data_IF_112312982163
#
_entry.id   IF_112312982163
#
_cell.length_a   1.000
_cell.length_b   1.000
_cell.length_c   1.000
_cell.angle_alpha   90.00
_cell.angle_beta   90.00
_cell.angle_gamma   90.00
#
_symmetry.space_group_name_H-M   'P 1'
#
loop_
_entity.id
_entity.type
_entity.pdbx_description
1 polymer ?
#
# COMPACT_ATOMS: atom_id res chain seq x y z
N UNK A 1 35.41 110.94 106.82
CA UNK A 1 36.66 112.32 107.12
C UNK A 1 38.10 111.68 106.68
N UNK A 2 38.83 112.71 106.20
CA UNK A 2 40.19 112.19 105.52
C UNK A 2 41.53 113.52 106.04
N UNK A 3 41.78 112.89 107.06
CA UNK A 3 42.65 114.14 107.71
C UNK A 3 43.80 113.72 106.29
N UNK A 4 44.49 114.62 105.42
CA UNK A 4 45.28 114.66 104.10
C UNK A 4 46.88 114.63 104.96
N UNK A 5 47.60 113.91 104.65
CA UNK A 5 49.14 113.99 104.45
C UNK A 5 49.98 115.36 104.93
N UNK A 6 48.78 116.38 104.15
CA UNK A 6 49.53 117.86 104.32
C UNK A 6 48.66 118.38 105.51
N UNK A 7 47.36 118.08 105.64
CA UNK A 7 46.66 118.41 106.58
C UNK A 7 47.62 117.87 108.04
N UNK A 8 48.03 116.57 108.25
CA UNK A 8 48.63 116.39 109.65
C UNK A 8 49.96 117.32 109.40
N UNK A 9 50.88 117.18 108.23
CA UNK A 9 51.86 118.28 108.66
C UNK A 9 51.47 119.59 109.07
N UNK A 10 50.52 120.13 108.38
CA UNK A 10 50.23 121.56 108.72
C UNK A 10 49.51 121.92 109.98
N UNK A 11 49.30 120.57 111.25
CA UNK A 11 48.86 120.72 112.26
C UNK A 11 49.57 121.37 113.24
N UNK A 12 49.07 122.41 113.55
CA UNK A 12 49.21 123.28 114.90
C UNK A 12 48.58 122.97 116.29
N UNK A 13 49.11 123.21 117.67
CA UNK A 13 48.83 122.58 118.98
C UNK A 13 49.00 123.47 119.92
N UNK A 14 48.47 123.94 120.99
CA UNK A 14 48.38 124.77 121.84
C UNK A 14 49.48 124.67 122.88
N UNK A 15 50.64 125.38 122.80
CA UNK A 15 51.40 125.42 123.75
C UNK A 15 51.07 124.92 125.37
N UNK A 16 51.03 124.19 126.24
CA UNK A 16 51.36 124.21 127.36
C UNK A 16 51.95 123.81 128.70
N UNK A 17 52.66 124.19 129.62
CA UNK A 17 53.36 124.14 130.65
C UNK A 17 53.65 122.38 130.95
N UNK A 18 54.74 122.43 130.53
CA UNK A 18 55.15 120.61 130.80
C UNK A 18 54.44 120.04 129.53
N UNK A 19 54.22 120.31 128.31
CA UNK A 19 54.18 119.75 126.78
C UNK A 19 55.17 119.09 126.50
N UNK A 20 55.27 118.49 124.97
CA UNK A 20 56.20 117.83 124.71
C UNK A 20 56.61 118.96 123.86
N UNK A 21 58.46 118.52 123.27
CA UNK A 21 58.75 119.33 122.27
C UNK A 21 58.31 119.61 121.13
N UNK A 22 58.24 121.04 120.92
CA UNK A 22 57.38 121.23 119.50
C UNK A 22 58.87 121.04 118.59
N UNK A 23 59.74 120.41 118.08
CA UNK A 23 60.58 120.40 117.49
C UNK A 23 60.87 118.91 117.21
N UNK A 24 60.64 118.42 118.25
CA UNK A 24 60.42 116.52 118.18
C UNK A 24 58.84 116.22 117.60
N UNK A 25 58.10 117.25 117.73
CA UNK A 25 57.18 116.52 117.57
C UNK A 25 56.49 117.12 115.56
N UNK A 26 57.14 117.99 115.71
CA UNK A 26 57.09 118.71 114.31
C UNK A 26 57.85 117.44 113.42
N UNK A 27 58.99 116.85 113.80
CA UNK A 27 59.64 115.87 113.00
C UNK A 27 58.87 114.70 113.36
N UNK A 28 57.75 114.73 114.22
CA UNK A 28 57.35 113.35 114.14
C UNK A 28 56.17 113.15 113.42
N UNK A 29 55.49 114.73 112.79
CA UNK A 29 54.23 114.99 112.24
C UNK A 29 54.87 114.90 110.62
N UNK A 30 55.97 115.32 110.55
CA UNK A 30 56.66 114.81 109.55
C UNK A 30 56.38 113.58 109.06
N UNK A 31 57.47 112.81 110.05
CA UNK A 31 56.95 111.20 109.60
C UNK A 31 55.55 110.61 110.02
N UNK A 32 55.17 110.96 110.13
CA UNK A 32 53.65 110.63 110.21
C UNK A 32 52.83 111.10 108.85
N UNK A 33 53.05 111.76 108.06
CA UNK A 33 52.54 112.74 106.95
C UNK A 33 53.20 111.80 106.35
N UNK A 34 54.55 111.56 106.00
CA UNK A 34 55.17 110.95 105.12
C UNK A 34 54.95 109.41 104.61
N UNK A 35 54.72 108.53 106.22
CA UNK A 35 54.02 107.22 106.21
C UNK A 35 52.22 106.95 105.90
N UNK A 36 51.66 108.15 106.15
CA UNK A 36 50.58 108.10 105.72
C UNK A 36 50.11 108.80 104.17
N UNK A 37 51.27 109.23 103.63
CA UNK A 37 51.19 109.60 102.09
C UNK A 37 51.27 107.68 101.36
N UNK A 38 52.12 107.59 102.02
CA UNK A 38 52.94 106.25 101.20
C UNK A 38 51.62 104.76 101.76
N UNK A 39 50.68 105.17 102.71
CA UNK A 39 49.82 104.26 103.42
C UNK A 39 48.67 104.19 102.12
N UNK A 40 48.41 105.48 102.23
CA UNK A 40 47.28 106.29 100.84
C UNK A 40 47.64 105.89 99.44
N UNK A 41 48.95 105.96 98.97
CA UNK A 41 49.05 105.69 97.73
C UNK A 41 48.79 103.76 97.59
N UNK A 42 49.40 103.47 98.53
CA UNK A 42 49.19 101.92 98.49
C UNK A 42 47.73 101.74 98.22
N UNK A 43 47.23 102.07 99.42
CA UNK A 43 45.00 102.11 99.32
C UNK A 43 44.66 102.45 97.97
N UNK A 44 45.14 103.31 97.06
CA UNK A 44 45.21 104.03 95.83
C UNK A 44 45.23 102.57 94.95
N UNK A 45 46.74 102.45 95.15
CA UNK A 45 46.81 101.24 93.61
C UNK A 45 46.28 99.69 93.91
N UNK A 46 46.39 99.71 95.16
CA UNK A 46 45.41 98.69 95.73
C UNK A 46 43.97 98.62 94.86
N UNK A 47 43.61 99.77 95.35
CA UNK A 47 42.07 100.04 94.77
C UNK A 47 41.74 99.37 93.20
N UNK A 48 42.65 100.13 92.23
CA UNK A 48 43.44 100.21 91.02
C UNK A 48 43.72 98.78 90.66
N UNK A 49 44.49 97.64 91.58
CA UNK A 49 44.36 96.59 91.29
C UNK A 49 42.88 95.33 91.34
N UNK A 50 42.52 96.07 92.89
CA UNK A 50 41.04 95.10 93.07
C UNK A 50 40.18 95.93 92.22
N UNK A 51 39.74 96.72 91.84
CA UNK A 51 39.18 97.19 90.21
C UNK A 51 39.90 96.51 88.62
N UNK A 52 41.01 95.88 88.61
CA UNK A 52 41.24 95.37 87.52
C UNK A 52 40.89 93.67 87.51
N UNK A 53 41.68 93.29 88.68
CA UNK A 53 41.12 91.89 89.06
C UNK A 53 39.45 91.38 88.91
N UNK A 54 38.97 92.46 89.48
CA UNK A 54 37.28 92.43 89.18
C UNK A 54 36.83 92.39 87.98
N UNK A 55 37.25 93.12 87.37
CA UNK A 55 36.94 93.04 85.69
C UNK A 55 37.64 91.78 85.18
N UNK A 56 38.88 91.83 85.45
CA UNK A 56 39.49 90.12 85.09
C UNK A 56 38.38 88.98 84.86
N UNK A 57 37.60 88.75 86.40
CA UNK A 57 36.41 87.99 87.32
C UNK A 57 35.42 87.84 86.08
N UNK A 58 34.70 88.96 85.84
CA UNK A 58 33.43 89.45 85.49
C UNK A 58 34.28 88.46 84.13
N UNK A 59 34.70 89.16 83.21
CA UNK A 59 35.28 88.65 81.91
C UNK A 59 35.47 87.08 81.80
N UNK A 60 36.43 86.67 82.76
CA UNK A 60 36.63 84.96 82.81
C UNK A 60 35.24 84.56 82.87
N UNK A 61 34.42 85.30 83.93
CA UNK A 61 32.81 84.50 84.39
C UNK A 61 32.10 84.76 83.17
N UNK A 62 32.19 85.50 82.61
CA UNK A 62 31.27 85.77 80.89
C UNK A 62 31.61 84.09 80.29
N UNK A 63 33.06 84.29 80.07
CA UNK A 63 33.86 83.14 79.09
C UNK A 63 33.37 81.72 79.27
N UNK A 64 33.16 81.51 80.67
CA UNK A 64 33.04 80.58 81.43
C UNK A 64 31.12 80.20 81.09
N UNK A 65 30.39 80.99 81.12
CA UNK A 65 28.83 80.95 80.97
C UNK A 65 28.57 80.64 79.83
N UNK A 66 29.30 80.98 78.89
CA UNK A 66 29.76 80.91 77.45
C UNK A 66 30.08 79.51 76.92
N UNK A 67 31.26 79.05 77.72
CA UNK A 67 31.43 77.80 77.38
C UNK A 67 30.74 76.69 77.41
N UNK A 68 30.36 77.11 78.88
CA UNK A 68 28.96 75.91 79.20
C UNK A 68 28.09 75.81 78.62
N UNK A 69 26.98 76.74 78.16
CA UNK A 69 26.40 76.77 76.98
C UNK A 69 26.82 76.45 75.74
N UNK A 70 27.65 76.52 75.16
CA UNK A 70 28.08 75.83 73.85
C UNK A 70 28.27 74.54 74.49
N UNK A 71 28.75 73.59 75.81
CA UNK A 71 29.06 72.53 75.92
C UNK A 71 27.94 71.21 75.73
N UNK A 72 26.89 72.62 76.54
CA UNK A 72 25.15 71.51 77.28
C UNK A 72 25.27 71.36 75.54
N UNK A 73 25.02 72.86 74.52
CA UNK A 73 24.53 72.54 73.07
C UNK A 73 25.10 70.85 72.71
N UNK A 74 26.58 70.99 72.50
CA UNK A 74 26.93 70.02 72.22
C UNK A 74 26.68 68.86 72.41
N UNK A 75 26.79 68.45 74.32
CA UNK A 75 26.33 67.59 74.42
C UNK A 75 24.59 66.74 73.67
N UNK A 76 24.01 67.67 73.55
CA UNK A 76 22.20 67.55 73.21
C UNK A 76 22.53 67.65 71.85
N UNK A 77 23.26 67.80 70.96
CA UNK A 77 23.47 66.97 69.72
C UNK A 77 23.74 65.65 69.55
N UNK A 78 24.81 65.59 70.40
CA UNK A 78 25.54 64.20 70.56
C UNK A 78 24.53 62.28 70.47
N UNK A 79 23.60 63.32 71.95
CA UNK A 79 22.86 62.66 72.44
C UNK A 79 21.62 62.57 71.40
N UNK A 80 20.75 63.21 70.61
CA UNK A 80 20.42 62.78 69.37
C UNK A 80 20.83 62.10 68.31
N UNK A 81 22.11 62.37 67.60
CA UNK A 81 22.78 62.01 66.88
C UNK A 81 22.91 60.59 67.02
N UNK A 82 23.36 60.03 68.69
CA UNK A 82 23.20 58.83 69.17
C UNK A 82 22.11 57.97 68.99
N UNK A 83 20.74 58.46 69.88
CA UNK A 83 20.03 58.34 69.74
C UNK A 83 19.35 57.56 67.93
N UNK A 84 19.48 58.66 66.81
CA UNK A 84 19.52 58.35 65.71
C UNK A 84 20.70 57.36 65.06
N UNK A 85 21.09 57.38 65.62
CA UNK A 85 22.58 55.75 65.41
C UNK A 85 21.84 54.53 65.87
N UNK A 86 21.36 54.32 67.27
CA UNK A 86 20.61 53.09 67.78
C UNK A 86 19.53 52.83 66.86
N UNK A 87 18.56 53.94 66.72
CA UNK A 87 17.51 53.39 65.39
C UNK A 87 18.07 52.94 63.82
N UNK A 88 19.00 53.85 63.34
CA UNK A 88 19.58 53.13 61.91
C UNK A 88 19.77 51.98 62.29
N UNK A 89 20.67 51.27 63.52
CA UNK A 89 21.16 49.86 63.52
C UNK A 89 20.20 48.95 63.88
N UNK A 90 18.92 49.16 64.86
CA UNK A 90 18.07 48.07 64.40
C UNK A 90 17.35 48.10 63.22
N UNK A 91 17.42 49.04 62.44
CA UNK A 91 16.61 49.25 61.13
C UNK A 91 17.17 48.11 59.91
N UNK A 92 18.73 48.82 59.97
CA UNK A 92 19.83 47.85 58.79
C UNK A 92 19.67 46.35 59.71
N UNK A 93 19.29 45.87 60.95
CA UNK A 93 19.26 44.68 61.35
C UNK A 93 18.05 43.59 60.60
N UNK A 94 16.53 44.71 60.95
CA UNK A 94 15.69 44.41 60.01
C UNK A 94 15.73 44.27 58.90
N UNK A 95 16.15 44.80 58.25
CA UNK A 95 16.53 44.76 56.58
C UNK A 95 17.90 43.43 56.37
N UNK A 96 18.52 43.56 57.25
CA UNK A 96 19.45 42.44 57.01
C UNK A 96 18.93 40.90 57.34
N UNK A 97 17.88 41.11 58.56
CA UNK A 97 16.79 39.77 58.26
C UNK A 97 15.91 39.31 57.35
N UNK A 98 15.15 40.42 56.47
CA UNK A 98 15.07 40.45 55.58
C UNK A 98 15.36 40.21 54.19
N UNK A 99 16.56 40.47 54.14
CA UNK A 99 17.51 39.97 52.99
C UNK A 99 17.65 38.55 53.50
N UNK A 100 18.18 38.07 54.42
CA UNK A 100 18.45 36.65 54.76
C UNK A 100 17.24 35.76 54.75
N UNK A 101 15.80 36.05 55.12
CA UNK A 101 14.56 35.55 54.14
C UNK A 101 14.43 35.51 52.81
N UNK A 102 14.37 36.35 52.55
CA UNK A 102 14.39 36.48 50.79
C UNK A 102 15.37 35.40 50.00
N UNK A 103 16.65 35.45 50.85
CA UNK A 103 17.65 34.56 50.37
C UNK A 103 17.12 32.83 50.55
N UNK A 104 16.91 32.70 51.85
CA UNK A 104 16.19 31.08 51.97
C UNK A 104 15.09 30.81 50.84
N UNK A 105 14.25 31.88 50.33
CA UNK A 105 12.73 31.67 49.67
C UNK A 105 13.45 31.24 48.39
N UNK A 106 14.37 32.10 48.18
CA UNK A 106 14.92 32.05 46.57
C UNK A 106 15.87 30.92 46.20
N UNK A 107 16.39 30.40 47.29
CA UNK A 107 17.01 28.89 47.21
C UNK A 107 16.17 27.80 47.33
N UNK A 108 14.96 27.77 48.25
CA UNK A 108 14.04 27.13 48.11
C UNK A 108 13.36 26.94 46.59
N UNK A 109 13.03 28.16 45.69
CA UNK A 109 12.20 28.10 44.40
C UNK A 109 13.47 27.74 43.71
N UNK A 110 14.40 27.81 43.30
CA UNK A 110 16.15 27.60 42.87
C UNK A 110 15.91 26.08 42.86
N UNK A 111 15.66 25.49 43.99
CA UNK A 111 15.26 23.84 43.90
C UNK A 111 14.04 23.46 43.17
N UNK A 112 12.96 23.94 43.11
CA UNK A 112 11.42 23.75 42.95
C UNK A 112 11.80 23.62 41.56
N UNK A 113 12.18 24.76 41.08
CA UNK A 113 12.56 24.65 39.12
C UNK A 113 13.45 24.09 38.39
N UNK A 114 14.75 23.04 39.59
CA UNK A 114 15.48 22.52 39.40
C UNK A 114 14.53 21.07 39.19
N UNK A 115 13.46 20.62 39.89
CA UNK A 115 12.82 19.40 39.83
C UNK A 115 12.07 19.69 38.58
N UNK A 116 11.74 20.92 38.37
CA UNK A 116 10.72 20.84 37.34
C UNK A 116 11.33 20.89 36.21
N UNK A 117 12.71 21.35 35.86
CA UNK A 117 13.66 21.13 34.71
C UNK A 117 14.04 19.50 34.34
N UNK A 118 14.16 19.12 35.26
CA UNK A 118 14.42 17.41 35.49
C UNK A 118 13.24 16.80 35.12
N UNK A 119 11.61 17.19 35.49
CA UNK A 119 10.64 16.70 34.91
C UNK A 119 10.35 16.74 33.81
N UNK A 120 10.45 18.20 33.28
CA UNK A 120 10.29 18.41 31.52
C UNK A 120 10.96 17.32 30.83
N UNK A 121 12.97 17.49 31.12
CA UNK A 121 13.89 16.88 30.66
C UNK A 121 13.13 15.23 30.35
N UNK A 122 12.42 14.76 31.39
CA UNK A 122 12.19 13.19 31.61
C UNK A 122 10.52 13.17 30.26
N UNK A 123 10.33 14.40 30.29
CA UNK A 123 8.74 14.63 29.56
C UNK A 123 9.06 14.13 27.94
N UNK A 124 10.46 15.36 27.50
CA UNK A 124 11.09 15.21 26.45
C UNK A 124 11.44 14.12 25.88
N UNK A 125 11.69 13.34 26.59
CA UNK A 125 12.50 12.11 26.12
C UNK A 125 11.21 11.43 26.07
N UNK A 126 10.30 10.98 26.58
CA UNK A 126 9.18 10.36 26.45
C UNK A 126 8.23 10.53 25.08
N UNK A 127 8.39 11.92 24.74
CA UNK A 127 7.65 12.73 23.48
C UNK A 127 8.42 12.06 22.54
N UNK A 128 10.02 11.96 22.58
CA UNK A 128 10.83 11.76 21.42
C UNK A 128 10.67 10.23 20.80
N UNK A 129 10.90 9.52 22.63
CA UNK A 129 10.10 7.61 22.23
C UNK A 129 9.37 7.14 21.11
N UNK A 130 8.33 8.64 21.85
CA UNK A 130 6.95 8.44 21.06
C UNK A 130 6.90 8.94 19.99
N UNK A 131 7.31 9.90 19.14
CA UNK A 131 7.58 10.31 18.22
C UNK A 131 7.93 9.03 17.25
N UNK A 132 9.40 8.56 17.28
CA UNK A 132 10.03 7.39 17.01
C UNK A 132 8.92 6.39 16.84
N UNK A 133 8.07 5.70 17.72
CA UNK A 133 6.92 4.54 17.60
C UNK A 133 5.84 5.54 16.78
N UNK A 134 5.84 6.34 16.74
CA UNK A 134 4.62 6.89 15.59
C UNK A 134 5.29 6.71 13.92
N UNK A 135 6.78 7.21 13.70
CA UNK A 135 7.03 7.18 12.26
C UNK A 135 7.17 5.60 12.16
N UNK A 136 8.01 5.13 12.83
CA UNK A 136 7.46 3.70 12.47
C UNK A 136 5.78 3.03 11.89
N UNK A 137 5.02 3.32 12.85
CA UNK A 137 3.43 3.20 12.18
C UNK A 137 3.12 3.91 11.12
N UNK A 138 3.59 5.03 11.28
CA UNK A 138 2.90 5.18 9.57
C UNK A 138 3.68 4.88 8.32
N UNK A 139 4.98 4.63 8.50
CA UNK A 139 5.70 4.25 7.24
C UNK A 139 5.01 2.63 7.45
N UNK A 140 4.71 1.73 7.99
CA UNK A 140 3.84 0.48 8.15
C UNK A 140 2.48 0.49 7.61
N UNK A 141 1.94 1.76 7.86
CA UNK A 141 0.53 1.86 7.60
C UNK A 141 0.66 2.62 5.93
N UNK A 142 1.66 3.45 5.38
CA UNK A 142 2.07 2.90 4.15
C UNK A 142 2.36 2.21 3.36
N UNK A 143 2.91 1.53 3.81
CA UNK A 143 3.28 0.38 3.72
C UNK A 143 2.26 -0.64 2.85
N UNK A 144 1.46 -0.43 4.46
CA UNK A 144 0.07 -1.51 4.03
C UNK A 144 -0.90 -0.94 2.68
N UNK A 145 -0.98 0.22 2.62
CA UNK A 145 -1.89 0.90 1.96
C UNK A 145 -1.41 0.81 0.32
N UNK A 146 0.05 0.97 0.21
CA UNK A 146 0.80 0.57 -1.18
C UNK A 146 0.05 -0.77 -1.73
N UNK A 147 0.33 -2.05 -0.34
CA UNK A 147 -0.35 -3.42 -0.43
C UNK A 147 -1.46 -3.74 -1.02
N UNK A 148 -2.60 -2.58 -0.27
CA UNK A 148 -4.25 -2.41 -0.52
C UNK A 148 -4.25 -2.44 -2.14
N UNK A 149 -3.63 -0.77 -2.75
CA UNK A 149 -4.06 -0.96 -3.82
C UNK A 149 -3.31 -1.64 -4.61
N UNK A 150 -2.59 -2.00 -4.68
CA UNK A 150 -1.59 -3.50 -5.55
C UNK A 150 -2.89 -4.73 -5.53
N UNK A 151 -3.09 -5.17 -4.49
CA UNK A 151 -4.53 -5.98 -4.39
C UNK A 151 -5.86 -5.64 -5.29
N UNK A 152 -5.97 -4.20 -5.07
CA UNK A 152 -7.13 -3.95 -5.37
C UNK A 152 -7.12 -3.67 -7.26
N UNK A 153 -5.88 -3.19 -7.36
CA UNK A 153 -5.45 -3.42 -9.00
C UNK A 153 -5.91 -4.96 -9.91
N UNK A 154 -5.11 -5.77 -8.98
CA UNK A 154 -5.06 -7.15 -9.47
C UNK A 154 -6.47 -7.68 -9.28
N UNK A 155 -7.48 -7.51 -8.29
CA UNK A 155 -8.97 -7.73 -8.00
C UNK A 155 -9.66 -7.62 -9.58
N UNK A 156 -9.10 -5.94 -10.00
CA UNK A 156 -9.77 -5.20 -11.13
C UNK A 156 -9.26 -5.93 -12.46
N UNK A 157 -8.17 -6.11 -12.36
CA UNK A 157 -7.46 -7.48 -13.40
C UNK A 157 -8.41 -8.63 -13.67
N UNK A 158 -8.22 -9.32 -12.70
CA UNK A 158 -9.56 -10.15 -12.66
C UNK A 158 -10.60 -10.17 -13.21
N UNK A 159 -11.14 -9.20 -12.24
CA UNK A 159 -12.51 -9.04 -12.74
C UNK A 159 -12.91 -8.48 -14.39
N UNK A 160 -12.04 -8.05 -14.97
CA UNK A 160 -12.14 -7.78 -16.32
C UNK A 160 -12.05 -9.30 -17.19
N UNK A 161 -10.94 -9.47 -16.57
CA UNK A 161 -10.50 -11.23 -17.40
C UNK A 161 -11.93 -12.14 -17.33
N UNK A 162 -12.55 -11.95 -15.86
CA UNK A 162 -14.06 -12.65 -15.71
C UNK A 162 -15.14 -12.55 -16.31
N UNK A 163 -14.82 -11.05 -16.94
CA UNK A 163 -16.18 -10.42 -18.00
C UNK A 163 -15.86 -10.67 -19.37
N UNK A 164 -14.55 -11.02 -19.88
CA UNK A 164 -13.97 -11.46 -21.06
C UNK A 164 -14.15 -13.30 -21.62
N UNK A 165 -14.00 -13.79 -20.06
CA UNK A 165 -14.02 -14.84 -19.81
C UNK A 165 -15.57 -15.00 -20.43
N UNK A 166 -16.73 -14.86 -19.78
CA UNK A 166 -18.08 -14.50 -19.74
C UNK A 166 -18.12 -14.56 -21.38
N UNK A 167 -17.62 -13.43 -21.93
CA UNK A 167 -18.16 -13.24 -23.38
C UNK A 167 -17.87 -14.28 -24.41
N UNK A 168 -16.53 -14.44 -23.97
CA UNK A 168 -15.83 -15.58 -24.72
C UNK A 168 -16.59 -16.91 -24.71
N UNK A 169 -17.30 -17.06 -23.53
CA UNK A 169 -18.27 -18.47 -23.35
C UNK A 169 -19.73 -18.10 -24.24
N UNK A 170 -19.87 -16.80 -24.12
CA UNK A 170 -21.29 -16.24 -24.56
C UNK A 170 -21.11 -16.45 -26.08
N UNK A 171 -20.00 -15.94 -27.01
CA UNK A 171 -19.49 -16.69 -28.27
C UNK A 171 -19.38 -17.83 -28.77
N UNK A 172 -18.84 -18.67 -27.66
CA UNK A 172 -18.71 -19.74 -27.92
C UNK A 172 -20.04 -20.78 -28.05
N UNK A 173 -21.06 -20.39 -26.69
CA UNK A 173 -22.29 -21.05 -27.01
C UNK A 173 -23.04 -20.48 -28.35
N UNK A 174 -23.35 -19.16 -28.64
CA UNK A 174 -24.09 -18.54 -29.72
C UNK A 174 -23.08 -19.72 -30.84
N UNK A 175 -21.90 -19.75 -31.01
CA UNK A 175 -21.43 -20.95 -32.68
C UNK A 175 -21.85 -22.24 -32.29
N UNK A 176 -21.57 -22.64 -30.85
CA UNK A 176 -21.93 -23.67 -30.85
C UNK A 176 -23.58 -24.20 -31.30
N UNK A 177 -25.15 -23.15 -30.64
CA UNK A 177 -25.80 -23.36 -30.78
C UNK A 177 -25.90 -23.19 -32.61
N UNK A 178 -25.61 -21.88 -33.13
CA UNK A 178 -25.30 -21.80 -34.70
C UNK A 178 -25.26 -22.75 -35.49
N UNK A 179 -24.20 -23.51 -34.54
CA UNK A 179 -23.55 -24.89 -35.94
C UNK A 179 -24.41 -25.69 -35.33
N UNK A 180 -24.91 -26.20 -34.79
CA UNK A 180 -26.03 -27.08 -34.86
C UNK A 180 -27.48 -26.91 -35.18
N UNK A 181 -27.43 -25.65 -35.39
CA UNK A 181 -28.91 -25.34 -36.28
C UNK A 181 -28.43 -25.35 -37.72
N UNK A 182 -27.35 -25.10 -38.30
CA UNK A 182 -26.85 -25.14 -39.61
C UNK A 182 -26.60 -26.14 -39.84
N UNK A 183 -26.22 -28.20 -38.92
CA UNK A 183 -25.82 -29.07 -38.87
C UNK A 183 -27.61 -29.49 -38.95
N UNK A 184 -28.54 -29.17 -38.29
CA UNK A 184 -29.67 -29.57 -38.52
C UNK A 184 -30.64 -29.11 -39.71
N UNK A 185 -30.57 -27.94 -39.90
CA UNK A 185 -30.95 -27.12 -41.37
C UNK A 185 -29.88 -27.97 -42.76
N UNK A 186 -29.12 -28.50 -42.61
CA UNK A 186 -28.05 -28.97 -43.48
C UNK A 186 -28.91 -31.08 -43.36
N UNK A 187 -29.10 -31.47 -42.71
CA UNK A 187 -29.67 -32.71 -42.23
C UNK A 187 -30.84 -32.62 -42.78
N UNK A 188 -31.87 -31.60 -42.46
CA UNK A 188 -33.13 -31.32 -43.36
C UNK A 188 -33.08 -31.55 -44.82
N UNK A 189 -32.25 -30.47 -45.04
CA UNK A 189 -32.23 -30.29 -46.43
C UNK A 189 -31.66 -32.00 -47.16
N UNK A 190 -30.97 -32.72 -46.36
CA UNK A 190 -30.30 -33.81 -47.08
C UNK A 190 -31.14 -34.83 -47.06
N UNK A 191 -32.38 -35.10 -45.77
CA UNK A 191 -33.49 -36.04 -45.48
C UNK A 191 -34.61 -35.13 -46.92
N UNK A 192 -35.00 -33.84 -47.14
CA UNK A 192 -35.50 -33.56 -48.10
C UNK A 192 -35.15 -34.12 -49.72
N UNK A 193 -33.99 -33.72 -50.19
CA UNK A 193 -33.60 -33.97 -51.18
C UNK A 193 -33.26 -35.76 -51.44
N UNK A 194 -32.87 -36.52 -50.34
CA UNK A 194 -32.99 -37.82 -50.47
C UNK A 194 -34.71 -38.37 -50.84
N UNK A 195 -35.68 -37.52 -49.81
CA UNK A 195 -36.96 -38.29 -49.93
C UNK A 195 -37.57 -37.98 -51.33
N UNK A 196 -37.50 -37.21 -52.11
CA UNK A 196 -37.55 -36.46 -53.48
C UNK A 196 -36.88 -37.35 -54.38
N UNK A 197 -35.18 -37.76 -54.06
CA UNK A 197 -35.07 -38.56 -55.27
C UNK A 197 -35.62 -40.33 -55.16
N UNK A 198 -35.93 -40.52 -53.74
CA UNK A 198 -36.31 -41.98 -53.52
C UNK A 198 -38.02 -41.71 -53.55
N UNK A 199 -38.65 -40.75 -54.09
CA UNK A 199 -40.09 -40.83 -54.65
C UNK A 199 -39.86 -40.74 -55.77
N UNK A 200 -38.77 -40.06 -56.75
CA UNK A 200 -38.54 -40.40 -57.67
C UNK A 200 -38.38 -41.68 -59.13
N UNK A 201 -37.68 -42.30 -57.58
CA UNK A 201 -37.10 -43.79 -58.47
C UNK A 201 -38.15 -44.59 -57.63
N UNK A 202 -39.38 -44.37 -56.75
CA UNK A 202 -40.46 -44.86 -56.78
C UNK A 202 -41.31 -44.66 -57.63
N UNK A 203 -41.52 -43.19 -58.44
CA UNK A 203 -42.38 -43.62 -59.34
C UNK A 203 -42.26 -43.65 -60.68
N UNK A 204 -40.47 -44.06 -61.15
CA UNK A 204 -39.88 -44.49 -62.70
C UNK A 204 -39.92 -45.75 -62.11
N UNK A 205 -39.65 -46.33 -61.30
CA UNK A 205 -40.25 -47.89 -61.27
C UNK A 205 -41.59 -48.03 -61.07
N UNK A 206 -42.30 -47.36 -60.82
CA UNK A 206 -43.95 -47.59 -61.03
C UNK A 206 -44.28 -47.54 -62.45
N UNK A 207 -44.01 -46.43 -63.22
CA UNK A 207 -44.08 -46.38 -64.20
C UNK A 207 -42.93 -47.45 -65.29
N UNK A 208 -42.40 -48.04 -64.94
CA UNK A 208 -41.31 -49.19 -65.36
C UNK A 208 -42.49 -50.72 -64.86
N UNK A 209 -43.08 -50.57 -64.25
CA UNK A 209 -43.97 -51.84 -63.56
C UNK A 209 -45.24 -51.75 -64.42
N UNK A 210 -45.57 -50.35 -64.75
CA UNK A 210 -46.91 -50.12 -65.44
C UNK A 210 -46.46 -50.34 -67.44
N UNK A 211 -45.22 -49.81 -67.72
CA UNK A 211 -44.73 -50.50 -68.85
C UNK A 211 -44.90 -52.30 -68.76
N UNK A 212 -43.95 -53.16 -67.99
CA UNK A 212 -44.22 -54.02 -67.85
C UNK A 212 -45.32 -55.01 -68.06
N UNK A 213 -46.22 -54.21 -66.78
CA UNK A 213 -47.90 -54.85 -66.73
C UNK A 213 -48.60 -54.87 -68.37
N UNK A 214 -48.29 -53.64 -68.86
CA UNK A 214 -48.81 -53.04 -69.91
C UNK A 214 -48.67 -53.66 -71.23
N UNK A 215 -46.98 -53.87 -71.53
CA UNK A 215 -46.85 -55.24 -72.75
C UNK A 215 -46.82 -56.79 -72.13
N UNK A 216 -46.95 -57.14 -71.04
CA UNK A 216 -47.02 -58.26 -70.60
C UNK A 216 -49.31 -58.87 -71.18
N UNK A 217 -49.43 -57.77 -70.87
CA UNK A 217 -51.10 -57.83 -71.49
C UNK A 217 -51.63 -57.99 -72.61
N UNK A 218 -50.64 -57.22 -73.13
CA UNK A 218 -50.54 -57.15 -75.23
C UNK A 218 -49.85 -58.37 -75.34
N UNK A 219 -48.86 -58.93 -75.03
CA UNK A 219 -48.63 -60.39 -74.95
C UNK A 219 -49.54 -61.78 -74.95
N UNK A 220 -50.09 -61.57 -73.68
CA UNK A 220 -51.61 -62.15 -73.68
C UNK A 220 -52.61 -61.47 -74.49
N UNK A 221 -52.90 -60.64 -74.43
CA UNK A 221 -53.90 -60.37 -75.89
C UNK A 221 -53.82 -60.63 -76.94
N UNK A 222 -52.14 -61.06 -77.57
CA UNK A 222 -52.32 -61.85 -78.78
C UNK A 222 -52.05 -63.18 -78.87
N UNK A 223 -51.42 -63.75 -77.47
CA UNK A 223 -51.53 -65.74 -77.66
C UNK A 223 -52.60 -65.74 -78.02
N UNK A 224 -53.80 -65.30 -77.74
CA UNK A 224 -55.08 -66.28 -77.99
C UNK A 224 -54.86 -66.02 -79.62
N UNK A 225 -54.65 -64.70 -80.33
CA UNK A 225 -54.94 -64.82 -81.91
C UNK A 225 -53.61 -65.81 -82.54
N UNK A 226 -52.81 -65.85 -82.02
CA UNK A 226 -51.94 -66.68 -82.19
C UNK A 226 -51.90 -68.00 -82.00
N UNK A 227 -52.76 -68.59 -81.07
CA UNK A 227 -53.03 -70.26 -81.04
C UNK A 227 -54.43 -69.71 -81.47
N UNK A 228 -55.34 -68.80 -82.26
CA UNK A 228 -55.93 -69.55 -83.36
C UNK A 228 -55.33 -69.39 -84.30
N UNK A 229 -54.30 -68.55 -85.17
CA UNK A 229 -53.85 -68.88 -86.38
C UNK A 229 -52.73 -70.51 -86.09
N UNK A 230 -52.43 -70.91 -85.20
CA UNK A 230 -51.81 -72.10 -84.85
C UNK A 230 -53.10 -73.23 -85.04
N UNK A 231 -53.93 -73.28 -84.46
CA UNK A 231 -54.79 -74.15 -84.41
C UNK A 231 -55.58 -74.37 -86.51
N UNK A 232 -55.96 -73.00 -86.83
CA UNK A 232 -56.04 -73.03 -88.44
C UNK A 232 -55.17 -73.64 -89.13
N UNK A 233 -53.42 -73.30 -89.14
CA UNK A 233 -52.54 -74.23 -89.34
C UNK A 233 -52.78 -75.53 -89.61
N UNK A 234 -52.81 -76.02 -87.96
CA UNK A 234 -53.39 -77.33 -87.65
C UNK A 234 -54.60 -77.89 -88.27
N UNK A 235 -55.45 -77.21 -88.86
CA UNK A 235 -56.73 -77.86 -89.60
C UNK A 235 -56.30 -77.62 -91.35
N UNK A 236 -55.64 -77.01 -91.61
CA UNK A 236 -55.13 -76.95 -93.15
C UNK A 236 -53.95 -77.81 -93.24
N UNK A 237 -52.70 -78.14 -92.16
CA UNK A 237 -52.09 -79.43 -92.89
C UNK A 237 -53.05 -80.98 -92.38
N UNK A 238 -54.22 -80.74 -91.53
CA UNK A 238 -54.93 -82.17 -91.26
C UNK A 238 -55.84 -82.34 -92.82
N UNK A 239 -56.16 -80.85 -93.62
CA UNK A 239 -56.98 -80.92 -94.68
C UNK A 239 -56.21 -81.21 -95.79
N UNK A 240 -54.76 -80.52 -95.56
CA UNK A 240 -53.75 -81.09 -96.71
C UNK A 240 -53.45 -83.08 -96.64
N UNK A 241 -53.36 -83.83 -94.96
CA UNK A 241 -52.70 -84.82 -94.91
C UNK A 241 -54.33 -85.76 -95.23
N UNK A 242 -55.34 -84.90 -95.33
CA UNK A 242 -56.46 -85.70 -95.50
C UNK A 242 -56.16 -85.90 -97.34
N UNK A 243 -56.26 -84.58 -98.02
CA UNK A 243 -56.05 -84.46 -99.56
C UNK A 243 -55.36 -85.51 -100.08
N UNK A 244 -53.67 -85.71 -99.49
CA UNK A 244 -52.45 -86.55 -99.75
C UNK A 244 -53.38 -87.92 -99.70
N UNK A 245 -54.05 -88.48 -98.54
CA UNK A 245 -54.51 -89.81 -98.03
C UNK A 245 -55.71 -89.99 -99.50
N UNK A 246 -56.36 -89.10 -99.46
CA UNK A 246 -57.89 -89.34 -101.09
C UNK A 246 -56.87 -89.57 -102.60
N UNK A 247 -55.72 -88.67 -102.21
CA UNK A 247 -54.45 -88.99 -103.37
C UNK A 247 -53.90 -90.36 -103.79
N UNK A 248 -53.34 -90.97 -102.95
CA UNK A 248 -52.90 -92.01 -102.32
C UNK A 248 -54.14 -93.27 -102.12
N UNK A 249 -55.08 -93.14 -101.88
CA UNK A 249 -56.20 -94.37 -102.29
C UNK A 249 -56.44 -94.12 -103.80
N UNK A 250 -55.99 -92.96 -104.90
CA UNK A 250 -56.80 -92.83 -105.26
C UNK A 250 -55.79 -93.52 -106.26
N UNK A 251 -54.83 -93.49 -106.41
CA UNK A 251 -53.79 -94.49 -106.81
C UNK A 251 -53.74 -96.02 -106.71
N UNK A 252 -54.26 -96.29 -105.55
CA UNK A 252 -54.55 -97.77 -105.79
C UNK A 252 -55.60 -98.34 -106.24
N UNK A 253 -56.57 -97.78 -106.73
CA UNK A 253 -57.68 -98.37 -107.29
C UNK A 253 -57.46 -98.49 -109.02
N UNK A 254 -56.31 -97.55 -109.28
CA UNK A 254 -55.99 -97.77 -110.94
C UNK A 254 -55.33 -98.42 -110.82
N UNK A 255 -54.94 -99.99 -110.68
CA UNK A 255 -54.00 -100.97 -110.81
C UNK A 255 -54.22 -101.87 -112.53
N UNK A 256 -52.92 -101.89 -112.80
CA UNK A 256 -52.73 -103.10 -113.98
C UNK A 256 -51.49 -103.67 -113.20
N UNK A 257 -51.72 -105.15 -113.35
CA UNK A 257 -50.30 -106.02 -112.71
C UNK A 257 -50.02 -106.73 -113.76
N UNK A 258 -48.38 -106.44 -114.23
CA UNK A 258 -47.52 -107.15 -114.83
C UNK A 258 -46.58 -106.88 -115.02
N UNK A 259 -45.27 -107.38 -115.14
CA UNK A 259 -45.01 -108.67 -114.57
C UNK A 259 -43.36 -109.21 -114.17
N UNK A 260 -43.11 -110.26 -113.77
CA UNK A 260 -41.91 -110.44 -112.39
C UNK A 260 -41.19 -110.83 -113.53
N UNK A 261 -39.28 -110.40 -113.23
CA UNK A 261 -38.39 -111.62 -113.36
C UNK A 261 -37.69 -111.11 -112.53
N UNK A 262 -36.93 -112.00 -112.17
CA UNK A 262 -36.19 -112.52 -110.97
C UNK A 262 -34.71 -113.00 -110.80
N UNK A 263 -34.17 -112.89 -109.35
CA UNK A 263 -32.61 -113.13 -109.69
C UNK A 263 -31.39 -112.57 -110.00
N UNK A 264 -30.33 -111.58 -109.63
CA UNK A 264 -29.57 -112.32 -108.63
C UNK A 264 -27.99 -111.55 -108.92
N UNK A 265 -27.44 -111.50 -107.17
CA UNK A 265 -26.03 -110.65 -107.11
C UNK A 265 -25.72 -109.63 -107.40
N UNK A 266 -25.15 -108.72 -106.07
CA UNK A 266 -24.30 -109.17 -105.00
C UNK A 266 -24.21 -108.72 -104.08
N UNK A 267 -23.49 -108.97 -102.91
CA UNK A 267 -23.55 -108.67 -101.40
C UNK A 267 -22.09 -108.40 -100.81
N UNK A 268 -22.45 -107.31 -99.97
CA UNK A 268 -21.07 -106.67 -99.14
C UNK A 268 -20.05 -105.87 -99.78
N UNK A 269 -19.71 -104.72 -99.19
CA UNK A 269 -19.07 -104.32 -98.01
C UNK A 269 -19.11 -102.96 -96.84
N UNK A 270 -18.96 -102.79 -96.03
CA UNK A 270 -18.83 -101.91 -95.06
C UNK A 270 -19.60 -101.22 -94.22
N UNK A 271 -20.03 -101.35 -93.41
CA UNK A 271 -19.97 -100.92 -91.79
C UNK A 271 -19.21 -100.25 -91.53
N UNK A 272 -18.92 -98.99 -90.98
CA UNK A 272 -19.43 -98.84 -89.53
C UNK A 272 -19.00 -97.14 -89.20
N UNK A 273 -19.52 -96.19 -88.73
CA UNK A 273 -19.41 -96.70 -86.72
C UNK A 273 -20.28 -95.99 -86.39
N UNK A 274 -20.63 -96.68 -85.20
CA UNK A 274 -21.54 -95.75 -83.92
C UNK A 274 -20.74 -96.78 -82.72
N UNK A 275 -20.64 -95.51 -81.77
CA UNK A 275 -20.48 -95.81 -80.12
C UNK A 275 -20.93 -94.46 -79.87
N UNK A 276 -21.56 -94.37 -79.03
CA UNK A 276 -21.86 -95.31 -77.86
C UNK A 276 -21.12 -95.39 -76.28
N UNK A 277 -21.08 -95.36 -75.21
CA UNK A 277 -20.15 -94.88 -74.10
C UNK A 277 -19.93 -96.02 -73.73
N UNK A 278 -19.35 -95.56 -71.97
CA UNK A 278 -19.64 -96.26 -70.85
C UNK A 278 -18.25 -95.39 -69.67
N UNK A 279 -18.53 -94.90 -68.48
CA UNK A 279 -19.09 -95.33 -67.33
C UNK A 279 -17.74 -95.39 -66.81
N UNK A 280 -16.75 -94.79 -65.70
CA UNK A 280 -17.20 -94.64 -64.56
C UNK A 280 -17.34 -93.61 -63.48
N UNK A 281 -17.82 -93.05 -62.63
CA UNK A 281 -17.61 -92.28 -61.34
C UNK A 281 -16.03 -91.46 -61.31
N UNK A 282 -16.20 -90.18 -60.21
CA UNK A 282 -16.98 -89.85 -59.31
C UNK A 282 -16.32 -88.37 -58.67
N UNK A 283 -17.15 -87.89 -57.63
CA UNK A 283 -16.43 -87.27 -56.22
C UNK A 283 -15.37 -86.21 -56.69
N UNK A 284 -16.47 -84.85 -56.66
CA UNK A 284 -16.33 -83.58 -55.96
C UNK A 284 -14.85 -82.50 -56.10
N UNK A 285 -15.56 -81.39 -55.30
CA UNK A 285 -14.44 -80.10 -55.40
C UNK A 285 -13.20 -80.82 -54.50
N UNK A 286 -11.63 -79.58 -54.28
CA UNK A 286 -12.10 -78.38 -54.32
C UNK A 286 -11.01 -77.49 -54.77
N UNK A 287 -11.66 -75.85 -54.38
CA UNK A 287 -10.17 -75.06 -53.99
C UNK A 287 -9.04 -74.67 -54.71
N UNK A 288 -8.61 -73.48 -55.29
CA UNK A 288 -7.97 -72.48 -54.69
C UNK A 288 -8.44 -71.29 -56.09
N UNK A 289 -8.66 -69.57 -55.42
CA UNK A 289 -9.14 -69.71 -53.99
C UNK A 289 -9.51 -68.34 -54.61
N UNK A 290 -10.26 -67.10 -54.16
CA UNK A 290 -10.77 -65.67 -53.47
C UNK A 290 -10.18 -64.72 -54.72
N UNK A 291 -10.97 -64.00 -54.72
CA UNK A 291 -11.58 -62.69 -53.77
C UNK A 291 -10.85 -61.77 -53.72
N UNK A 292 -10.99 -60.33 -53.62
CA UNK A 292 -12.43 -59.74 -53.78
C UNK A 292 -11.89 -58.02 -54.47
N UNK A 293 -13.25 -57.58 -55.13
CA UNK A 293 -13.28 -56.41 -55.14
C UNK A 293 -13.11 -54.91 -54.43
N UNK A 294 -12.32 -53.74 -54.93
CA UNK A 294 -13.27 -52.44 -54.48
C UNK A 294 -13.17 -51.99 -55.78
N UNK A 295 -14.38 -51.33 -57.05
CA UNK A 295 -14.48 -50.17 -57.26
C UNK A 295 -14.50 -48.85 -56.54
N UNK A 296 -13.71 -47.84 -56.52
CA UNK A 296 -14.08 -47.06 -57.58
C UNK A 296 -12.29 -46.27 -57.70
N UNK A 297 -12.62 -45.11 -58.25
CA UNK A 297 -13.08 -44.51 -58.49
C UNK A 297 -12.76 -43.43 -60.17
N UNK A 298 -13.68 -43.17 -61.13
CA UNK A 298 -12.74 -41.75 -61.80
C UNK A 298 -13.90 -40.52 -61.48
N UNK A 299 -12.92 -39.26 -62.17
CA UNK A 299 -13.50 -38.45 -62.57
C UNK A 299 -13.81 -37.30 -60.86
N UNK A 300 -13.32 -36.51 -60.48
CA UNK A 300 -13.08 -35.17 -60.74
C UNK A 300 -11.58 -34.22 -59.76
N UNK A 301 -11.07 -33.37 -60.88
CA UNK A 301 -10.66 -31.94 -60.22
C UNK A 301 -9.03 -32.02 -59.35
N UNK A 302 -8.25 -32.42 -59.81
CA UNK A 302 -6.57 -31.50 -59.67
C UNK A 302 -7.22 -29.91 -59.24
N UNK A 303 -7.13 -29.35 -58.18
CA UNK A 303 -7.34 -27.84 -57.92
C UNK A 303 -6.55 -27.71 -56.54
N UNK A 304 -4.94 -27.75 -56.16
CA UNK A 304 -4.67 -27.28 -54.77
C UNK A 304 -2.88 -26.87 -55.49
N UNK A 305 -2.89 -26.25 -55.64
CA UNK A 305 -1.98 -25.22 -55.75
C UNK A 305 -1.71 -24.14 -54.58
N UNK A 306 -0.60 -23.46 -53.77
CA UNK A 306 -0.44 -22.32 -53.11
C UNK A 306 -0.56 -22.90 -51.84
N UNK A 307 0.03 -23.86 -51.26
CA UNK A 307 0.44 -24.05 -49.65
C UNK A 307 1.98 -24.32 -49.40
N UNK A 308 2.69 -23.18 -49.97
CA UNK A 308 4.29 -23.86 -49.88
C UNK A 308 5.07 -22.33 -49.66
N UNK A 309 4.90 -21.52 -47.85
CA UNK A 309 5.43 -20.88 -48.00
C UNK A 309 4.54 -19.79 -46.10
N UNK A 310 4.86 -20.76 -45.44
CA UNK A 310 4.25 -20.06 -43.82
C UNK A 310 5.73 -20.32 -42.94
N UNK A 311 6.98 -19.11 -43.28
CA UNK A 311 7.75 -19.38 -41.87
C UNK A 311 7.12 -18.42 -40.86
N UNK A 312 7.44 -19.63 -39.95
CA UNK A 312 6.86 -20.03 -38.59
C UNK A 312 7.68 -19.11 -37.58
N UNK A 313 8.33 -18.40 -37.88
CA UNK A 313 9.39 -17.30 -37.32
C UNK A 313 8.73 -15.73 -36.90
N UNK A 314 7.89 -15.80 -36.21
CA UNK A 314 7.28 -14.70 -35.21
C UNK A 314 8.54 -13.76 -34.21
N UNK A 315 8.88 -12.40 -34.82
CA UNK A 315 9.76 -11.52 -34.46
C UNK A 315 9.27 -10.99 -32.87
N UNK A 316 10.72 -11.43 -32.10
CA UNK A 316 10.86 -10.76 -30.72
C UNK A 316 10.82 -9.18 -30.87
N UNK A 317 10.48 -8.80 -30.20
CA UNK A 317 10.30 -7.11 -29.69
C UNK A 317 12.07 -7.19 -28.86
N UNK A 318 12.89 -6.11 -29.34
CA UNK A 318 14.40 -6.04 -29.40
C UNK A 318 14.24 -5.32 -27.66
N UNK A 319 13.19 -4.44 -27.24
CA UNK A 319 12.91 -3.92 -26.05
C UNK A 319 12.77 -4.87 -24.86
N UNK A 320 13.00 -5.84 -24.44
CA UNK A 320 13.20 -5.92 -22.59
C UNK A 320 14.41 -6.17 -22.50
N UNK A 321 15.33 -5.02 -21.70
CA UNK A 321 15.95 -4.82 -20.85
C UNK A 321 15.85 -5.55 -19.29
N UNK A 322 16.33 -6.87 -20.04
CA UNK A 322 17.04 -7.98 -18.24
C UNK A 322 18.07 -6.65 -17.69
N UNK A 323 17.30 -6.17 -17.09
CA UNK A 323 18.12 -5.75 -15.11
C UNK A 323 18.38 -7.17 -14.62
N UNK A 324 19.41 -7.21 -13.76
CA UNK A 324 19.81 -8.91 -13.06
C UNK A 324 19.20 -8.55 -12.00
N UNK A 325 18.81 -9.54 -12.04
CA UNK A 325 18.38 -10.77 -10.60
C UNK A 325 19.57 -10.78 -9.80
N UNK A 326 20.86 -10.06 -9.68
CA UNK A 326 21.54 -10.05 -8.67
C UNK A 326 20.87 -10.29 -7.25
N UNK A 327 20.13 -11.18 -6.53
CA UNK A 327 19.65 -10.93 -4.41
C UNK A 327 19.24 -12.04 -4.55
N UNK A 328 19.35 -13.23 -4.63
CA UNK A 328 19.10 -14.68 -3.96
C UNK A 328 19.97 -15.72 -3.40
N UNK A 329 21.34 -14.82 -2.71
CA UNK A 329 22.28 -15.88 -2.34
C UNK A 329 22.36 -15.77 -0.73
N UNK A 330 21.86 -14.42 -0.22
CA UNK A 330 21.86 -13.92 1.09
C UNK A 330 20.99 -14.25 2.32
N UNK A 331 19.77 -14.89 1.84
CA UNK A 331 19.10 -15.69 3.00
C UNK A 331 19.32 -16.74 3.48
N UNK A 332 20.55 -17.82 2.92
CA UNK A 332 21.12 -19.41 3.32
C UNK A 332 21.84 -19.02 4.18
N UNK A 333 22.90 -18.06 4.12
CA UNK A 333 24.01 -17.54 5.01
C UNK A 333 23.77 -17.79 6.29
N UNK A 334 22.50 -16.79 6.22
CA UNK A 334 22.27 -16.20 8.02
C UNK A 334 21.76 -17.54 8.74
N UNK A 335 20.57 -18.60 8.16
CA UNK A 335 20.13 -19.55 9.04
C UNK A 335 21.54 -20.71 9.35
N UNK A 336 22.84 -20.52 8.40
CA UNK A 336 23.80 -21.40 8.76
C UNK A 336 24.41 -20.82 10.40
N UNK A 337 24.54 -19.50 10.15
CA UNK A 337 25.33 -18.60 11.10
C UNK A 337 24.37 -19.17 12.58
N UNK A 338 22.89 -19.10 12.49
CA UNK A 338 21.93 -18.97 13.74
C UNK A 338 21.77 -20.67 14.66
N UNK A 339 22.56 -21.34 13.83
CA UNK A 339 22.91 -22.77 14.78
C UNK A 339 24.17 -22.60 15.39
N UNK A 340 24.97 -21.58 14.65
CA UNK A 340 25.90 -21.88 15.86
C UNK A 340 26.30 -20.95 16.73
N UNK A 341 25.38 -20.33 17.00
CA UNK A 341 24.94 -19.37 18.16
C UNK A 341 24.06 -19.90 19.17
N UNK A 342 23.48 -21.32 19.39
CA UNK A 342 22.82 -21.56 20.59
C UNK A 342 21.51 -21.35 20.81
N UNK A 343 20.79 -20.86 20.06
CA UNK A 343 19.67 -19.71 20.49
C UNK A 343 18.62 -21.43 20.39
N UNK A 344 17.78 -21.09 21.64
CA UNK A 344 16.87 -22.12 22.02
C UNK A 344 15.55 -21.99 21.04
N UNK A 345 15.03 -22.84 20.44
CA UNK A 345 14.02 -22.39 19.85
C UNK A 345 12.81 -22.93 21.12
N UNK A 346 11.76 -21.48 21.14
CA UNK A 346 10.40 -21.99 22.56
C UNK A 346 9.33 -22.60 21.17
N UNK A 347 8.73 -23.41 21.50
CA UNK A 347 7.92 -24.22 21.31
C UNK A 347 6.34 -23.45 21.95
N UNK A 348 5.70 -22.92 21.31
CA UNK A 348 4.76 -22.42 21.21
C UNK A 348 3.19 -23.39 21.60
N UNK A 349 3.16 -24.24 22.85
CA UNK A 349 1.86 -24.36 23.48
C UNK A 349 0.58 -23.96 23.02
N UNK A 350 -0.04 -25.20 22.61
CA UNK A 350 -1.62 -25.40 22.10
C UNK A 350 -2.32 -26.08 22.37
#
# INVERSE_FOLDING_TARGET
MAITPQAIKDQEFQSKFRGYDTVEVKAYLELVAEDFFELLEKVRQQGEEIEALTQEQDLLRNVNEKNEAELEKALSTIEVIREESIEKDKEQLELQKRIDELQVAQADFEEERKEFEEEVSVAEERVSEIEATLRKRENEVDGLRGKIQLLEERVQELKNGEIDFKRTIGVAQQFADSLKQNARDKAEKIQRTSEEKASCLLQTAREEIERLRQDAFRELSRLPAEIEKLNEQKRAVREELRMLLTGYLEKVESVTVTEAAVKQYNYDDLFQKITVPDIDTAVEQPLVDVEDDIIPEDELETGVDDLAGIDLSLPIPDDIVFEKEDEAENENADLRNKLAQGGVAYLSDG
#
